data_IF_522487702816
#
_entry.id   IF_522487702816
#
_cell.length_a   1.000
_cell.length_b   1.000
_cell.length_c   1.000
_cell.angle_alpha   90.00
_cell.angle_beta   90.00
_cell.angle_gamma   90.00
#
_symmetry.space_group_name_H-M   'P 1'
#
loop_
_entity.id
_entity.type
_entity.pdbx_description
1 polymer ?
#
# COMPACT_ATOMS: atom_id res chain seq x y z
N UNK A 1 -9.91 -15.47 -24.82
CA UNK A 1 -8.85 -14.97 -23.99
C UNK A 1 -9.42 -15.08 -22.79
N UNK A 2 -8.02 -15.11 -21.77
CA UNK A 2 -8.80 -14.96 -20.24
C UNK A 2 -8.05 -13.46 -19.82
N UNK A 3 -8.92 -13.06 -19.27
CA UNK A 3 -8.76 -11.39 -18.86
C UNK A 3 -7.86 -11.16 -17.91
N UNK A 4 -7.04 -10.51 -17.97
CA UNK A 4 -5.81 -10.38 -17.30
C UNK A 4 -6.24 -10.32 -15.46
N UNK A 5 -5.29 -10.70 -14.80
CA UNK A 5 -5.07 -10.57 -13.41
C UNK A 5 -5.54 -9.17 -13.13
N UNK A 6 -4.51 -8.39 -13.55
CA UNK A 6 -4.25 -6.74 -13.38
C UNK A 6 -4.55 -6.13 -14.51
N UNK A 7 -5.02 -4.51 -14.29
CA UNK A 7 -5.47 -3.83 -15.15
C UNK A 7 -4.48 -2.82 -14.98
N UNK A 8 -3.22 -1.74 -15.77
CA UNK A 8 -2.78 -1.19 -15.40
C UNK A 8 -2.93 0.28 -16.62
N UNK A 9 -2.68 1.16 -15.81
CA UNK A 9 -3.32 2.31 -16.43
C UNK A 9 -1.95 3.44 -16.20
N UNK A 10 -1.78 4.70 -17.27
CA UNK A 10 -0.98 5.65 -17.29
C UNK A 10 -2.02 6.96 -17.16
N UNK A 11 -1.45 7.72 -15.63
CA UNK A 11 -2.86 8.92 -15.70
C UNK A 11 -1.15 9.70 -15.13
N UNK A 12 -0.44 10.31 -16.45
CA UNK A 12 1.08 11.16 -16.57
C UNK A 12 1.81 10.81 -15.68
N UNK A 13 2.40 10.93 -14.14
CA UNK A 13 3.56 10.30 -13.65
C UNK A 13 2.66 9.28 -12.44
N UNK A 14 1.40 9.15 -12.45
CA UNK A 14 1.08 7.98 -11.73
C UNK A 14 0.62 6.98 -12.40
N UNK A 15 1.63 5.78 -12.22
CA UNK A 15 0.55 4.54 -12.38
C UNK A 15 -0.65 3.75 -12.01
N UNK A 16 -1.47 3.15 -12.56
CA UNK A 16 -2.73 2.86 -11.96
C UNK A 16 -2.72 1.22 -12.09
N UNK A 17 -2.72 0.26 -10.56
CA UNK A 17 -2.96 -1.16 -10.87
C UNK A 17 -4.40 -1.40 -10.36
N UNK A 18 -4.91 -2.15 -11.00
CA UNK A 18 -6.39 -2.67 -10.30
C UNK A 18 -6.35 -4.09 -10.79
N UNK A 19 -6.22 -4.56 -9.63
CA UNK A 19 -6.88 -6.01 -9.44
C UNK A 19 -7.85 -6.79 -10.44
N UNK A 20 -8.50 -7.11 -10.84
CA UNK A 20 -9.33 -7.56 -11.68
C UNK A 20 -9.65 -9.47 -11.65
N UNK A 21 -10.16 -9.78 -10.53
CA UNK A 21 -10.30 -11.06 -10.82
C UNK A 21 -12.02 -11.03 -9.59
N UNK A 22 -13.07 -10.20 -9.72
CA UNK A 22 -14.12 -9.86 -9.34
C UNK A 22 -15.00 -10.98 -9.33
N UNK A 23 -15.15 -12.36 -10.35
CA UNK A 23 -15.59 -13.64 -9.55
C UNK A 23 -15.38 -14.48 -8.28
N UNK A 24 -14.39 -13.95 -7.95
CA UNK A 24 -13.70 -13.99 -7.00
C UNK A 24 -13.34 -13.43 -5.76
N UNK A 25 -13.82 -12.37 -6.36
CA UNK A 25 -13.88 -10.84 -4.68
C UNK A 25 -12.42 -10.50 -4.52
N UNK A 26 -11.58 -10.74 -5.55
CA UNK A 26 -10.06 -10.31 -5.97
C UNK A 26 -9.45 -11.40 -4.80
N UNK A 27 -9.09 -12.83 -4.83
CA UNK A 27 -8.82 -13.55 -3.79
C UNK A 27 -7.59 -13.43 -3.91
N UNK A 28 -6.28 -13.07 -3.32
CA UNK A 28 -4.99 -13.33 -3.63
C UNK A 28 -4.53 -14.47 -3.61
N UNK A 29 -4.40 -14.82 -4.75
CA UNK A 29 -4.01 -16.38 -5.78
C UNK A 29 -2.17 -16.28 -5.87
N UNK A 30 -1.16 -17.38 -6.11
CA UNK A 30 0.00 -17.13 -6.62
C UNK A 30 0.06 -16.29 -7.59
N UNK A 31 -0.81 -16.63 -8.28
CA UNK A 31 -1.47 -15.64 -10.09
C UNK A 31 -1.50 -14.35 -9.79
N UNK A 32 -2.52 -14.13 -8.73
CA UNK A 32 -2.42 -12.75 -8.87
C UNK A 32 -1.63 -12.01 -8.37
N UNK A 33 -0.68 -12.48 -7.06
CA UNK A 33 0.07 -11.84 -6.43
C UNK A 33 1.41 -11.60 -7.78
N UNK A 34 1.83 -12.52 -8.73
CA UNK A 34 2.98 -12.28 -9.23
C UNK A 34 2.57 -11.30 -10.78
N UNK A 35 1.44 -11.31 -10.59
CA UNK A 35 1.15 -10.79 -12.05
C UNK A 35 0.91 -8.70 -10.97
N UNK A 36 0.77 -8.96 -10.08
CA UNK A 36 1.02 -7.60 -8.70
C UNK A 36 2.36 -7.10 -8.71
N UNK A 37 3.27 -8.04 -8.29
CA UNK A 37 5.04 -7.89 -8.14
C UNK A 37 5.39 -7.23 -9.59
N UNK A 38 4.84 -8.07 -10.86
CA UNK A 38 5.42 -7.29 -11.76
C UNK A 38 4.93 -6.21 -12.36
N UNK A 39 4.27 -6.00 -12.35
CA UNK A 39 3.19 -4.45 -12.74
C UNK A 39 3.42 -3.46 -11.94
N UNK A 40 3.55 -3.67 -10.70
CA UNK A 40 4.03 -2.27 -9.54
C UNK A 40 5.98 -2.67 -9.62
N UNK A 41 6.40 -3.70 -9.93
CA UNK A 41 7.94 -3.63 -10.53
C UNK A 41 8.24 -2.86 -11.44
N UNK A 42 7.37 -3.06 -12.94
CA UNK A 42 7.57 -2.47 -13.91
C UNK A 42 7.53 -0.59 -13.72
N UNK A 43 6.72 -0.18 -13.11
CA UNK A 43 6.20 1.00 -12.48
C UNK A 43 7.21 1.21 -11.72
N UNK A 44 7.74 0.75 -10.85
CA UNK A 44 8.63 1.33 -9.81
C UNK A 44 10.11 1.68 -10.57
N UNK A 45 10.31 0.74 -11.23
CA UNK A 45 11.23 0.75 -12.60
C UNK A 45 11.19 2.34 -13.41
N UNK A 46 10.11 2.22 -13.91
CA UNK A 46 9.85 3.55 -15.26
C UNK A 46 10.34 4.80 -14.13
N UNK A 47 10.96 5.87 -14.45
CA UNK A 47 11.91 7.03 -14.12
C UNK A 47 10.80 8.33 -14.32
N UNK A 48 9.11 8.05 -15.41
CA UNK A 48 8.06 8.84 -15.42
C UNK A 48 7.76 8.88 -13.92
N UNK A 49 7.17 7.33 -13.49
CA UNK A 49 6.40 6.85 -12.85
C UNK A 49 6.74 7.38 -11.14
N UNK A 50 5.67 8.59 -10.68
CA UNK A 50 6.25 9.24 -9.15
C UNK A 50 5.34 8.75 -8.20
N UNK A 51 4.38 8.21 -8.26
CA UNK A 51 3.64 7.46 -6.87
C UNK A 51 2.84 6.35 -8.11
N UNK A 52 2.06 5.44 -7.11
CA UNK A 52 1.59 4.52 -7.52
C UNK A 52 -0.18 4.27 -7.19
N UNK A 53 -1.21 4.28 -7.66
CA UNK A 53 -2.19 3.64 -7.44
C UNK A 53 -2.73 2.40 -7.15
N UNK A 54 -2.80 1.38 -6.16
CA UNK A 54 -3.59 0.18 -6.15
C UNK A 54 -4.61 -0.30 -5.59
N UNK A 55 -5.40 -0.66 -6.84
CA UNK A 55 -6.98 -0.92 -6.60
C UNK A 55 -7.53 -2.33 -6.80
N UNK A 56 -8.38 -2.24 -6.01
CA UNK A 56 -9.73 -3.43 -6.64
C UNK A 56 -10.91 -3.08 -7.70
N UNK A 57 -11.99 -3.63 -6.87
CA UNK A 57 -13.28 -3.12 -7.71
C UNK A 57 -13.80 -1.92 -6.43
N UNK A 58 -15.18 -1.56 -6.84
CA UNK A 58 -16.02 -0.61 -6.25
C UNK A 58 -16.08 -1.70 -5.10
N UNK A 59 -16.72 -2.94 -4.97
CA UNK A 59 -17.47 -3.89 -3.85
C UNK A 59 -16.24 -4.60 -3.32
N UNK A 60 -15.27 -4.32 -3.55
CA UNK A 60 -14.28 -5.37 -3.10
C UNK A 60 -12.85 -4.90 -3.68
N UNK A 61 -11.73 -4.32 -2.61
CA UNK A 61 -10.01 -4.33 -2.69
C UNK A 61 -9.90 -5.99 -3.00
N UNK A 62 -9.79 -6.76 -1.70
CA UNK A 62 -9.20 -7.94 -2.16
C UNK A 62 -9.83 -8.74 -0.78
N UNK A 63 -10.70 -9.88 -0.80
CA UNK A 63 -11.27 -10.38 0.31
C UNK A 63 -10.52 -11.69 1.40
N UNK A 64 -9.47 -11.05 0.56
CA UNK A 64 -7.93 -12.33 0.98
C UNK A 64 -6.98 -13.31 0.77
N UNK A 65 -6.42 -14.53 1.07
CA UNK A 65 -5.88 -15.29 0.43
C UNK A 65 -6.69 -15.83 -0.20
N UNK A 66 -6.48 -17.00 -1.95
CA UNK A 66 -7.12 -17.81 -2.16
C UNK A 66 -7.34 -19.21 -1.47
N UNK A 67 -8.29 -19.26 -0.65
CA UNK A 67 -8.69 -20.32 -0.15
C UNK A 67 -8.71 -21.59 -0.65
N UNK A 68 -8.74 -22.08 -1.90
CA UNK A 68 -8.35 -23.06 -2.55
C UNK A 68 -7.40 -23.32 -2.59
N UNK A 69 -6.21 -22.14 -3.00
CA UNK A 69 -5.05 -23.10 -2.61
C UNK A 69 -4.27 -23.19 -1.73
N UNK A 70 -5.03 -22.37 -0.75
CA UNK A 70 -4.29 -22.43 0.38
C UNK A 70 -4.78 -23.95 1.58
N UNK A 71 -5.82 -24.72 0.93
CA UNK A 71 -6.55 -25.59 1.31
C UNK A 71 -5.47 -26.66 0.90
N UNK A 72 -5.45 -26.88 -0.45
CA UNK A 72 -4.46 -27.82 -1.17
C UNK A 72 -3.06 -27.55 -1.04
N UNK A 73 -2.76 -26.97 -0.32
CA UNK A 73 -1.01 -26.32 0.25
C UNK A 73 -0.54 -27.50 1.45
N UNK A 74 0.10 -27.74 1.91
CA UNK A 74 1.16 -28.35 2.79
C UNK A 74 2.03 -27.10 3.81
N UNK A 75 1.85 -27.12 4.98
CA UNK A 75 3.16 -26.66 5.39
C UNK A 75 4.35 -26.51 5.04
N UNK A 76 4.91 -27.48 4.42
CA UNK A 76 6.03 -27.45 3.65
C UNK A 76 6.42 -26.75 2.09
N UNK A 77 5.22 -27.49 1.60
CA UNK A 77 5.00 -26.66 0.18
C UNK A 77 4.64 -25.24 0.38
N UNK A 78 4.41 -24.51 1.52
CA UNK A 78 4.06 -22.96 1.89
C UNK A 78 5.62 -22.65 1.86
N UNK A 79 6.49 -23.42 2.70
CA UNK A 79 7.68 -23.16 3.24
C UNK A 79 8.17 -23.00 2.00
N UNK A 80 8.36 -23.67 1.50
CA UNK A 80 8.84 -23.83 -0.09
C UNK A 80 9.05 -23.27 -1.12
N UNK A 81 7.27 -22.55 -1.57
CA UNK A 81 7.02 -22.14 -2.19
C UNK A 81 7.42 -21.02 -2.32
N UNK A 82 7.89 -19.84 -1.51
CA UNK A 82 8.55 -18.74 -1.04
C UNK A 82 7.28 -18.07 -1.27
N UNK A 83 6.11 -18.18 -0.81
CA UNK A 83 4.60 -17.23 -1.27
C UNK A 83 4.86 -15.75 -0.51
N UNK A 84 5.90 -15.88 0.22
CA UNK A 84 5.56 -14.24 1.00
C UNK A 84 7.03 -13.73 0.57
N UNK A 85 7.43 -14.53 0.04
CA UNK A 85 8.66 -13.16 -1.21
C UNK A 85 7.91 -12.37 -1.82
N UNK A 86 6.51 -12.78 -2.28
CA UNK A 86 6.25 -11.87 -3.10
C UNK A 86 5.54 -10.35 -2.58
N UNK A 87 5.44 -10.92 -1.21
CA UNK A 87 5.03 -9.66 -0.53
C UNK A 87 6.25 -8.53 0.14
N UNK A 88 7.12 -9.32 0.05
CA UNK A 88 8.61 -8.88 0.30
C UNK A 88 9.00 -8.06 -1.33
N UNK A 89 8.79 -8.42 -1.91
CA UNK A 89 9.06 -7.53 -3.34
C UNK A 89 8.20 -6.36 -3.33
N UNK A 90 7.46 -6.51 -3.11
CA UNK A 90 6.06 -5.10 -2.89
C UNK A 90 6.87 -4.58 -1.90
N UNK A 91 7.06 -4.73 -0.62
CA UNK A 91 7.40 -4.37 0.40
C UNK A 91 8.72 -2.99 0.04
N UNK A 92 9.85 -3.68 -1.08
CA UNK A 92 11.03 -3.10 -1.04
C UNK A 92 10.52 -2.09 -2.29
N UNK A 93 9.58 -1.59 -2.50
CA UNK A 93 9.44 -0.93 -4.04
C UNK A 93 9.45 0.30 -3.48
N UNK A 94 10.40 1.26 -4.04
CA UNK A 94 10.67 2.59 -3.44
C UNK A 94 9.56 3.96 -3.78
N UNK A 95 8.99 3.66 -5.00
CA UNK A 95 7.76 4.58 -5.25
C UNK A 95 6.68 4.44 -4.49
N UNK A 96 6.13 5.82 -4.18
CA UNK A 96 4.79 5.65 -2.95
C UNK A 96 3.77 4.95 -3.40
N UNK A 97 3.07 4.13 -2.88
CA UNK A 97 2.23 3.37 -2.77
C UNK A 97 0.80 3.74 -2.55
N UNK A 98 -0.23 4.51 -2.92
CA UNK A 98 -1.66 4.59 -2.30
C UNK A 98 -2.78 3.46 -2.85
N UNK A 99 -3.16 2.65 -1.90
CA UNK A 99 -3.73 2.03 -1.66
C UNK A 99 -5.42 2.03 -1.83
N UNK A 100 -6.01 2.30 -2.86
CA UNK A 100 -7.20 2.58 -3.06
C UNK A 100 -8.35 1.58 -2.55
N UNK A 101 -9.21 1.62 -1.64
CA UNK A 101 -9.85 0.64 -0.91
C UNK A 101 -11.23 1.31 -0.85
N UNK A 102 -12.51 0.33 -1.72
CA UNK A 102 -13.66 0.15 -1.78
C UNK A 102 -13.94 -1.00 -0.75
N UNK A 103 -15.19 -0.96 -0.79
CA UNK A 103 -15.79 -2.05 0.14
C UNK A 103 -14.96 -2.96 1.11
N UNK A 104 -14.83 -4.22 0.74
CA UNK A 104 -14.52 -5.73 1.55
C UNK A 104 -12.87 -5.17 1.30
N UNK A 105 -12.13 -5.04 2.24
CA UNK A 105 -10.32 -5.44 2.68
C UNK A 105 -10.55 -6.07 4.05
N UNK A 106 -9.95 -7.47 3.26
CA UNK A 106 -10.13 -8.86 4.31
C UNK A 106 -8.75 -9.52 3.93
N UNK A 107 -8.37 -9.87 5.63
CA UNK A 107 -7.11 -10.82 5.42
C UNK A 107 -5.90 -10.52 4.84
N UNK A 108 -5.25 -11.41 3.82
CA UNK A 108 -4.27 -11.01 2.98
C UNK A 108 -4.45 -9.39 2.02
N UNK A 109 -5.74 -9.60 1.85
CA UNK A 109 -6.63 -8.38 1.34
C UNK A 109 -5.84 -6.81 1.94
N UNK A 110 -6.40 -6.85 3.46
CA UNK A 110 -6.04 -6.03 4.25
C UNK A 110 -4.25 -5.99 4.70
N UNK A 111 -3.91 -7.07 4.64
CA UNK A 111 -2.21 -6.79 4.78
C UNK A 111 -1.58 -6.60 3.57
N UNK A 112 -2.38 -6.56 2.63
CA UNK A 112 -1.42 -5.74 1.37
C UNK A 112 -2.25 -4.52 1.23
N UNK A 113 -3.09 -3.55 1.67
CA UNK A 113 -3.17 -2.50 1.69
C UNK A 113 -2.41 -1.83 2.82
N UNK A 114 -2.23 -2.25 3.89
CA UNK A 114 -1.44 -1.94 4.97
C UNK A 114 -0.28 -2.30 4.77
N UNK A 115 0.30 -2.82 3.56
CA UNK A 115 1.60 -2.70 2.86
C UNK A 115 2.28 -1.21 2.05
N UNK A 116 1.15 -0.56 1.58
CA UNK A 116 0.86 0.45 0.89
C UNK A 116 1.10 1.33 2.05
N UNK A 117 1.88 2.75 1.25
CA UNK A 117 1.97 3.94 1.95
C UNK A 117 0.79 4.75 2.14
N UNK A 118 -0.12 4.74 2.01
CA UNK A 118 -1.18 5.31 2.29
C UNK A 118 -2.29 4.51 1.93
N UNK A 119 -3.79 5.06 2.90
CA UNK A 119 -4.85 4.02 2.33
C UNK A 119 -6.12 5.51 2.10
N UNK A 120 -6.65 5.16 1.36
CA UNK A 120 -7.95 6.28 0.83
C UNK A 120 -8.84 5.51 0.60
N UNK A 121 -9.68 5.55 1.49
CA UNK A 121 -10.94 4.87 1.33
C UNK A 121 -12.33 5.29 1.25
N UNK A 122 -12.92 4.71 0.41
CA UNK A 122 -14.43 4.70 0.21
C UNK A 122 -15.51 4.97 1.86
N UNK A 123 -16.48 5.40 1.84
CA UNK A 123 -17.38 5.31 3.39
C UNK A 123 -18.02 4.02 3.96
N UNK A 124 -18.06 3.09 1.92
CA UNK A 124 -18.44 1.76 2.29
C UNK A 124 -16.92 0.43 2.67
N UNK A 125 -16.05 0.87 2.59
CA UNK A 125 -14.75 0.02 2.78
C UNK A 125 -14.84 -0.84 4.23
N UNK A 126 -14.69 -1.88 4.24
CA UNK A 126 -14.94 -2.74 5.46
C UNK A 126 -13.27 -3.32 5.78
N UNK A 127 -12.81 -2.93 6.85
CA UNK A 127 -11.37 -3.88 7.32
C UNK A 127 -11.33 -4.63 8.09
N UNK A 128 -10.84 -6.03 7.90
CA UNK A 128 -10.57 -6.84 8.81
C UNK A 128 -9.72 -8.10 9.04
N UNK A 129 -9.17 -8.51 9.83
CA UNK A 129 -8.22 -10.04 9.73
C UNK A 129 -9.21 -10.98 10.52
N UNK A 130 -9.97 -12.00 9.38
CA UNK A 130 -11.38 -12.69 9.88
C UNK A 130 -10.18 -13.99 9.88
N UNK A 131 -9.39 -14.32 9.74
CA UNK A 131 -8.47 -15.63 9.54
C UNK A 131 -8.54 -16.63 10.71
N UNK A 132 -8.99 -15.90 12.12
CA UNK A 132 -9.45 -16.93 13.34
C UNK A 132 -10.30 -17.72 13.04
N UNK A 133 -11.83 -17.17 11.95
CA UNK A 133 -12.28 -17.93 11.70
C UNK A 133 -12.25 -19.18 11.06
N UNK A 134 -11.62 -19.70 10.26
CA UNK A 134 -11.05 -20.13 9.92
C UNK A 134 -9.82 -21.63 10.48
N UNK A 135 -9.37 -20.75 11.73
CA UNK A 135 -8.47 -21.80 12.94
C UNK A 135 -7.17 -21.25 12.54
N UNK A 136 -6.71 -20.16 11.66
CA UNK A 136 -5.44 -19.26 11.41
C UNK A 136 -5.22 -17.94 11.47
N UNK A 137 -4.23 -17.75 11.63
CA UNK A 137 -3.85 -16.15 11.65
C UNK A 137 -3.48 -15.45 11.15
N UNK A 138 -3.65 -14.06 10.68
CA UNK A 138 -2.73 -13.03 9.64
C UNK A 138 -1.29 -13.71 9.51
N UNK A 139 -0.62 -13.65 8.52
CA UNK A 139 0.69 -14.47 7.97
C UNK A 139 1.28 -13.73 6.70
N UNK A 140 0.99 -12.55 6.34
CA UNK A 140 1.48 -11.21 5.60
C UNK A 140 1.65 -10.26 6.03
N UNK A 141 1.98 -10.32 7.56
CA UNK A 141 2.08 -8.70 8.42
C UNK A 141 0.77 -8.15 9.26
N UNK A 142 -0.54 -9.02 9.13
CA UNK A 142 -1.36 -8.36 9.25
C UNK A 142 -1.47 -8.41 11.37
N UNK A 143 -0.69 -8.94 11.79
CA UNK A 143 -0.72 -9.22 13.55
C UNK A 143 0.55 -7.98 13.76
N UNK A 144 1.35 -7.58 12.66
CA UNK A 144 2.51 -6.66 13.09
C UNK A 144 2.12 -5.32 12.77
N UNK A 145 1.40 -5.32 11.55
CA UNK A 145 1.19 -3.49 10.82
C UNK A 145 0.00 -3.09 11.55
N UNK A 146 -1.21 -4.08 11.93
CA UNK A 146 -2.21 -3.35 12.47
C UNK A 146 -2.45 -3.20 14.06
N UNK A 147 -0.94 -4.03 14.81
CA UNK A 147 -1.13 -3.83 16.07
C UNK A 147 -0.78 -2.45 16.08
N UNK A 148 0.30 -2.07 15.14
CA UNK A 148 1.46 -0.84 15.13
C UNK A 148 0.41 0.77 14.13
N UNK A 149 -1.00 0.18 13.65
CA UNK A 149 -1.72 0.93 13.41
C UNK A 149 -2.80 1.81 14.20
N UNK A 150 -3.54 0.35 14.65
CA UNK A 150 -4.54 1.05 15.20
C UNK A 150 -4.35 0.69 17.10
N UNK A 151 -3.38 0.49 17.53
CA UNK A 151 -2.70 -0.26 19.47
C UNK A 151 -2.60 -1.78 19.07
N UNK A 152 -2.71 -2.07 20.17
CA UNK A 152 -2.95 -3.40 20.35
C UNK A 152 -4.54 -3.84 21.25
N UNK A 153 -4.94 -3.04 21.77
CA UNK A 153 -6.43 -3.34 22.21
C UNK A 153 -7.50 -3.77 20.65
N UNK A 154 -7.36 -2.58 20.47
CA UNK A 154 -8.33 -2.48 18.63
C UNK A 154 -7.68 -4.35 17.89
N UNK A 155 -6.37 -4.16 17.90
CA UNK A 155 -5.83 -5.41 16.66
C UNK A 155 -6.22 -6.79 17.50
N UNK A 156 -6.08 -6.75 19.06
CA UNK A 156 -6.53 -8.00 19.85
C UNK A 156 -7.99 -8.19 19.44
N UNK A 157 -8.97 -7.36 19.14
CA UNK A 157 -10.27 -7.61 19.27
C UNK A 157 -10.75 -8.00 17.80
N UNK A 158 -9.82 -7.47 16.42
CA UNK A 158 -10.09 -7.76 15.42
C UNK A 158 -9.62 -8.98 14.88
N UNK A 159 -8.56 -9.48 15.35
CA UNK A 159 -7.70 -10.70 14.80
C UNK A 159 -8.38 -11.87 15.77
N UNK A 160 -8.76 -11.55 17.32
CA UNK A 160 -9.50 -12.79 17.69
C UNK A 160 -10.81 -13.05 17.84
N UNK A 161 -11.57 -12.49 17.21
CA UNK A 161 -12.97 -11.81 17.26
C UNK A 161 -13.52 -12.22 15.68
N UNK A 162 -12.34 -12.32 14.82
CA UNK A 162 -12.84 -11.76 13.37
C UNK A 162 -13.56 -10.40 12.91
N UNK A 163 -13.80 -9.45 14.03
CA UNK A 163 -14.39 -8.04 13.80
C UNK A 163 -13.82 -7.11 12.58
N UNK A 164 -14.59 -6.78 11.66
CA UNK A 164 -14.40 -5.63 10.82
C UNK A 164 -14.57 -4.20 11.54
N UNK A 165 -13.86 -3.61 11.05
CA UNK A 165 -13.58 -1.74 11.52
C UNK A 165 -14.71 -1.23 9.83
N UNK A 166 -15.57 -0.73 10.03
CA UNK A 166 -16.24 0.45 8.80
C UNK A 166 -14.73 1.19 8.65
N UNK A 167 -14.94 1.97 7.38
CA UNK A 167 -14.38 3.25 7.21
C UNK A 167 -13.79 4.32 8.08
N UNK A 168 -14.72 4.69 9.04
CA UNK A 168 -14.53 5.88 9.70
C UNK A 168 -14.01 5.67 11.41
N UNK A 169 -14.36 3.92 11.09
CA UNK A 169 -13.83 3.64 12.59
C UNK A 169 -12.03 3.34 12.01
N UNK A 170 -11.79 2.91 10.96
CA UNK A 170 -10.45 2.70 10.40
C UNK A 170 -9.79 4.10 10.83
N UNK A 171 -10.51 5.05 10.15
CA UNK A 171 -9.61 6.69 9.85
C UNK A 171 -9.62 7.15 11.31
N UNK A 172 -10.43 6.74 12.65
CA UNK A 172 -10.30 7.27 13.54
C UNK A 172 -9.48 6.55 14.38
N UNK A 173 -8.97 5.63 14.05
CA UNK A 173 -7.94 4.69 14.70
C UNK A 173 -6.55 4.90 13.63
N UNK A 174 -6.49 5.91 12.61
CA UNK A 174 -5.20 5.71 12.07
C UNK A 174 -4.91 4.99 10.91
N UNK A 175 -5.76 3.60 10.80
CA UNK A 175 -5.47 2.92 9.76
C UNK A 175 -5.35 3.55 8.38
N UNK A 176 -6.19 4.52 8.27
CA UNK A 176 -6.86 4.94 7.04
C UNK A 176 -6.58 6.47 6.91
N UNK A 177 -6.07 7.23 5.80
CA UNK A 177 -5.45 8.29 5.88
C UNK A 177 -6.83 9.08 5.44
N UNK A 178 -7.66 8.82 4.75
CA UNK A 178 -8.89 9.71 4.04
C UNK A 178 -9.78 8.43 3.97
N UNK A 179 -10.95 9.03 3.62
CA UNK A 179 -12.54 8.84 3.59
C UNK A 179 -13.01 9.21 2.94
N UNK A 180 -13.59 8.93 2.01
CA UNK A 180 -14.24 9.42 1.07
C UNK A 180 -15.89 8.85 0.20
N UNK A 181 -16.85 9.57 -0.60
CA UNK A 181 -17.97 8.90 -1.20
C UNK A 181 -17.44 8.02 -1.75
N UNK A 182 -18.48 6.87 -1.92
CA UNK A 182 -18.28 5.83 -3.01
C UNK A 182 -18.01 5.83 -3.83
N UNK A 183 -18.35 6.59 -4.68
CA UNK A 183 -17.96 6.98 -5.56
C UNK A 183 -16.92 7.54 -6.47
N UNK A 184 -15.99 8.40 -5.19
CA UNK A 184 -14.95 9.36 -5.10
C UNK A 184 -13.56 8.20 -5.20
N UNK A 185 -13.77 7.22 -4.06
CA UNK A 185 -12.33 5.91 -3.89
C UNK A 185 -11.31 6.44 -4.86
N UNK A 186 -11.51 6.17 -5.98
CA UNK A 186 -10.60 5.63 -7.01
C UNK A 186 -9.91 7.40 -7.81
N UNK A 187 -10.81 8.50 -7.83
CA UNK A 187 -10.77 9.70 -8.40
C UNK A 187 -9.42 10.17 -7.47
N UNK A 188 -10.14 9.85 -6.17
CA UNK A 188 -9.48 10.95 -4.64
C UNK A 188 -7.90 9.87 -4.31
N UNK A 189 -7.88 8.81 -4.76
CA UNK A 189 -6.66 8.12 -4.76
C UNK A 189 -5.52 8.73 -5.81
N UNK A 190 -6.07 8.88 -6.93
CA UNK A 190 -5.46 9.44 -8.35
C UNK A 190 -5.00 10.76 -7.80
N UNK A 191 -5.59 11.53 -7.19
CA UNK A 191 -5.48 13.02 -6.63
C UNK A 191 -4.35 12.89 -5.91
N UNK A 192 -4.75 12.05 -4.90
CA UNK A 192 -3.66 12.12 -3.53
C UNK A 192 -2.27 11.82 -4.36
N UNK A 193 -2.35 10.54 -5.13
CA UNK A 193 -1.13 9.94 -5.87
C UNK A 193 -0.43 10.71 -7.17
N UNK A 194 -1.22 12.31 -7.61
CA UNK A 194 -0.59 12.62 -8.37
C UNK A 194 -0.45 14.18 -7.52
N UNK A 195 -0.65 14.45 -6.05
CA UNK A 195 -0.20 15.47 -4.82
C UNK A 195 1.22 15.31 -4.61
N UNK A 196 1.33 13.88 -4.71
CA UNK A 196 2.95 13.11 -4.60
C UNK A 196 4.07 13.33 -5.64
N UNK A 197 3.68 12.61 -6.72
CA UNK A 197 4.13 12.63 -7.84
C UNK A 197 4.31 13.99 -8.43
N UNK A 198 3.86 15.57 -8.20
CA UNK A 198 4.18 16.55 -8.15
C UNK A 198 5.31 17.00 -6.90
N UNK A 199 5.55 15.89 -6.38
CA UNK A 199 7.37 16.73 -5.53
C UNK A 199 8.64 16.02 -5.94
N UNK A 200 9.68 16.39 -5.50
CA UNK A 200 10.86 15.93 -5.95
C UNK A 200 10.76 14.97 -5.56
N UNK A 201 10.92 13.53 -6.44
CA UNK A 201 10.62 12.63 -6.45
C UNK A 201 11.94 11.50 -5.45
N UNK A 202 12.94 12.04 -5.16
CA UNK A 202 14.39 11.84 -4.17
C UNK A 202 14.22 12.25 -3.16
N UNK A 203 13.03 13.59 -2.50
CA UNK A 203 12.73 13.71 -1.22
C UNK A 203 11.39 12.81 -0.64
N UNK A 204 10.90 12.66 -1.65
CA UNK A 204 10.20 11.18 -1.63
C UNK A 204 9.69 10.62 -0.75
N UNK A 205 10.77 10.04 -2.34
CA UNK A 205 11.74 8.25 -1.72
C UNK A 205 12.20 8.42 -0.14
N UNK A 206 13.02 9.20 0.58
CA UNK A 206 13.95 9.21 1.29
C UNK A 206 13.07 9.71 2.63
N UNK A 207 11.75 10.29 2.05
CA UNK A 207 10.77 10.38 3.40
C UNK A 207 10.13 9.63 3.35
N UNK A 208 9.65 8.22 2.89
CA UNK A 208 9.24 6.96 2.98
C UNK A 208 10.06 6.08 3.51
N UNK A 209 11.05 6.20 3.46
CA UNK A 209 12.09 5.06 4.13
C UNK A 209 12.50 5.61 5.59
N UNK A 210 12.20 6.86 5.60
CA UNK A 210 12.55 7.76 7.16
C UNK A 210 11.41 7.68 7.54
N UNK A 211 10.37 7.53 7.01
CA UNK A 211 8.75 7.02 8.49
C UNK A 211 8.95 5.55 8.06
N UNK A 212 9.07 4.83 6.97
CA UNK A 212 9.27 3.07 7.82
C UNK A 212 10.48 2.96 9.14
N UNK A 213 11.72 3.37 8.78
CA UNK A 213 12.26 2.97 9.59
C UNK A 213 11.92 3.78 11.41
N UNK A 214 11.04 4.39 11.31
CA UNK A 214 10.07 4.59 12.89
C UNK A 214 9.83 3.37 13.78
N UNK A 215 9.33 2.31 12.53
CA UNK A 215 8.81 0.97 12.57
C UNK A 215 9.75 0.04 13.08
N UNK A 216 11.47 -0.32 13.30
CA UNK A 216 12.37 -0.98 12.39
C UNK A 216 13.25 -0.39 13.55
N UNK A 217 13.51 0.65 13.76
CA UNK A 217 14.46 1.15 14.74
C UNK A 217 14.09 1.95 16.26
N UNK A 218 14.84 2.01 17.10
CA UNK A 218 15.23 2.47 18.16
C UNK A 218 14.76 4.27 17.58
N UNK A 219 14.20 5.09 18.65
CA UNK A 219 14.32 6.37 18.20
C UNK A 219 15.45 7.26 17.83
N UNK A 220 16.62 7.06 18.57
CA UNK A 220 17.88 7.20 18.37
C UNK A 220 18.77 7.22 16.81
N UNK A 221 18.37 6.14 16.71
CA UNK A 221 18.99 5.38 15.33
C UNK A 221 18.10 5.80 14.07
N UNK A 222 16.70 5.64 14.17
CA UNK A 222 15.68 6.67 13.54
C UNK A 222 16.18 7.94 13.03
N UNK A 223 16.48 8.54 14.11
CA UNK A 223 16.65 10.11 14.21
C UNK A 223 18.07 10.40 13.26
N UNK A 224 18.90 9.44 13.23
CA UNK A 224 20.26 9.18 12.30
C UNK A 224 20.09 8.88 11.70
N UNK A 225 19.40 8.12 11.01
CA UNK A 225 18.55 7.82 9.61
C UNK A 225 17.97 9.19 8.70
N UNK A 226 16.78 9.78 9.19
CA UNK A 226 16.72 10.60 9.15
C UNK A 226 17.35 11.52 8.84
N UNK A 227 18.82 12.29 9.63
CA UNK A 227 19.29 13.42 9.23
C UNK A 227 20.37 12.95 7.95
N UNK A 228 20.37 11.76 7.40
CA UNK A 228 21.46 11.48 6.55
C UNK A 228 20.44 11.22 5.05
N UNK A 229 19.16 10.94 5.61
CA UNK A 229 18.29 10.61 4.31
C UNK A 229 17.88 12.43 3.77
N UNK A 230 17.98 13.47 4.82
CA UNK A 230 17.89 15.07 4.92
C UNK A 230 18.63 15.49 4.48
N UNK A 231 19.98 15.21 4.33
CA UNK A 231 21.26 15.48 3.64
C UNK A 231 21.62 15.18 2.57
N UNK A 232 21.34 13.74 2.27
CA UNK A 232 20.72 13.60 0.52
C UNK A 232 20.10 14.26 -0.01
N UNK A 233 18.61 14.39 0.46
CA UNK A 233 17.79 15.16 -0.19
C UNK A 233 18.16 16.58 -0.40
N UNK A 234 18.66 17.33 0.29
CA UNK A 234 19.47 18.59 0.38
C UNK A 234 20.50 18.53 -0.61
N UNK A 235 21.14 17.60 -1.43
CA UNK A 235 22.02 17.81 -1.94
C UNK A 235 21.83 17.44 -3.41
N UNK A 236 20.16 17.18 -3.92
CA UNK A 236 19.58 16.70 -5.18
C UNK A 236 19.59 18.51 -5.48
N UNK A 237 19.47 18.18 -7.07
CA UNK A 237 19.22 19.74 -8.20
C UNK A 237 17.66 20.39 -7.52
N UNK A 238 16.75 19.25 -7.08
CA UNK A 238 15.41 19.37 -6.77
C UNK A 238 15.56 20.30 -5.69
N UNK A 239 16.16 19.92 -4.86
CA UNK A 239 16.21 20.44 -3.39
C UNK A 239 16.48 22.29 -3.36
N UNK A 240 17.35 22.55 -4.71
CA UNK A 240 17.95 24.10 -4.85
C UNK A 240 16.57 24.67 -5.78
N UNK A 241 15.86 23.86 -6.21
CA UNK A 241 14.87 24.28 -7.36
C UNK A 241 13.80 25.02 -6.29
N UNK A 242 13.56 23.58 -5.82
CA UNK A 242 12.51 23.83 -4.50
C UNK A 242 12.68 25.34 -3.72
N UNK A 243 13.77 25.20 -3.28
CA UNK A 243 13.82 26.67 -2.26
C UNK A 243 14.24 27.99 -3.08
N UNK A 244 14.55 27.96 -4.46
CA UNK A 244 14.82 28.90 -5.43
C UNK A 244 12.87 29.18 -5.54
N UNK A 245 11.99 28.01 -6.24
CA UNK A 245 11.15 28.76 -6.61
C UNK A 245 10.18 29.48 -5.67
N UNK A 246 10.43 28.53 -4.26
CA UNK A 246 9.67 29.27 -2.93
C UNK A 246 9.68 30.63 -2.85
N UNK A 247 11.26 31.33 -2.74
CA UNK A 247 12.00 32.38 -2.61
C UNK A 247 11.10 33.54 -3.48
N UNK A 248 10.81 33.00 -4.84
CA UNK A 248 10.99 33.38 -5.95
C UNK A 248 9.17 33.34 -6.40
N UNK A 249 8.63 32.93 -5.20
CA UNK A 249 7.00 32.49 -5.09
C UNK A 249 6.40 32.06 -6.68
N UNK A 250 6.79 31.32 -7.37
CA UNK A 250 6.18 30.28 -8.53
C UNK A 250 6.39 28.70 -8.02
N UNK A 251 5.75 27.68 -8.58
CA UNK A 251 5.72 26.87 -8.94
C UNK A 251 7.24 26.36 -9.03
N UNK A 252 7.36 25.01 -8.28
CA UNK A 252 8.88 24.33 -8.44
C UNK A 252 8.57 23.49 -9.70
N UNK A 253 9.87 23.23 -10.65
CA UNK A 253 9.59 21.43 -11.73
C UNK A 253 10.63 20.94 -11.33
N UNK A 254 10.24 20.00 -10.66
CA UNK A 254 11.42 19.02 -10.07
C UNK A 254 11.68 17.86 -11.17
N UNK A 255 12.65 17.61 -11.28
CA UNK A 255 13.04 17.11 -12.67
C UNK A 255 13.89 15.24 -11.99
N UNK A 256 13.54 15.32 -10.85
CA UNK A 256 14.18 13.83 -10.01
C UNK A 256 15.86 13.66 -10.13
N UNK A 257 16.80 14.79 -10.02
CA UNK A 257 17.62 14.82 -9.83
C UNK A 257 18.74 15.74 -8.95
#
# INVERSE_FOLDING_TARGET
>A
VAEPNVLIEHDGRVGVVLMNRPKVLNALSGELMGALVEALGELDADGEIRAIVLGGGERVFAAGADINELAAATPVSLYENRRLDQWDAIRKLRTPIVAAVSGFCLGGGCELAMLCDLIVASETARFGQPEINLGMLPGAGGTQRLTRAVGKAVAMDMILTGRMLSAREALSLGLVARVVAKEAWLVESKRVAAEIAAKGPIAVRLAKEAVEQAFEAPLSAGMDFERRAFYLARASEDAGEGLNAFLEKRPPDFKGR
#
